data_IF_237171289976
#
_entry.id   IF_237171289976
#
_cell.length_a   1.000
_cell.length_b   1.000
_cell.length_c   1.000
_cell.angle_alpha   90.00
_cell.angle_beta   90.00
_cell.angle_gamma   90.00
#
_symmetry.space_group_name_H-M   'P 1'
#
loop_
_entity.id
_entity.type
_entity.pdbx_description
1 polymer ?
#
# COMPACT_ATOMS: atom_id res chain seq x y z
N UNK A 1 7.35 -4.93 -10.42
CA UNK A 1 7.74 -6.10 -11.46
C UNK A 1 7.81 -4.39 -12.90
N UNK A 2 6.91 -4.14 -13.10
CA UNK A 2 6.58 -2.84 -14.47
C UNK A 2 7.76 -2.01 -14.18
N UNK A 3 8.00 -1.01 -12.85
CA UNK A 3 8.84 0.35 -12.60
C UNK A 3 10.09 -0.53 -12.38
N UNK A 4 10.93 -1.87 -12.30
CA UNK A 4 11.77 -2.41 -12.06
C UNK A 4 12.44 -2.30 -10.38
N UNK A 5 12.01 -1.43 -9.81
CA UNK A 5 11.94 -0.90 -8.07
C UNK A 5 12.23 -2.39 -7.66
N UNK A 6 13.73 -2.45 -6.60
CA UNK A 6 13.67 -4.19 -6.24
C UNK A 6 13.51 -3.72 -4.77
N UNK A 7 14.23 -2.38 -4.11
CA UNK A 7 14.30 -2.12 -2.63
C UNK A 7 13.39 -1.71 -2.37
N UNK A 8 11.99 -2.38 -1.22
CA UNK A 8 10.97 -1.74 -0.83
C UNK A 8 10.78 -2.47 0.65
N UNK A 9 10.57 -1.40 1.05
CA UNK A 9 10.36 -1.82 2.92
C UNK A 9 8.49 -0.99 3.06
N UNK A 10 8.14 -2.14 2.97
CA UNK A 10 6.56 -1.73 3.88
C UNK A 10 6.58 -1.42 5.27
N UNK A 11 5.95 -0.28 5.91
CA UNK A 11 5.97 -0.38 7.23
C UNK A 11 4.67 0.42 7.52
N UNK A 12 3.98 -0.60 8.36
CA UNK A 12 2.86 0.04 9.65
C UNK A 12 2.96 1.36 10.23
N UNK A 13 2.26 2.34 9.68
CA UNK A 13 1.99 3.72 10.26
C UNK A 13 2.12 3.75 11.79
N UNK A 14 1.68 2.68 12.27
CA UNK A 14 1.34 2.63 13.59
C UNK A 14 -0.13 2.93 14.42
N UNK A 15 -0.63 2.87 13.17
CA UNK A 15 -2.60 3.29 13.10
C UNK A 15 -3.33 2.53 12.31
N UNK A 16 -3.62 3.49 10.90
CA UNK A 16 -4.40 3.10 10.40
C UNK A 16 -4.07 2.57 8.65
N UNK A 17 -2.62 2.71 7.88
CA UNK A 17 -2.32 2.97 6.91
C UNK A 17 -0.79 2.60 7.17
N UNK A 18 0.00 2.63 5.47
CA UNK A 18 1.23 1.70 5.68
C UNK A 18 1.83 2.71 5.01
N UNK A 19 3.20 3.00 4.73
CA UNK A 19 3.85 3.48 3.94
C UNK A 19 5.19 2.79 3.31
N UNK A 20 5.45 2.98 2.13
CA UNK A 20 6.28 2.11 1.20
C UNK A 20 7.37 3.10 0.87
N UNK A 21 9.02 2.75 1.31
CA UNK A 21 10.08 2.93 1.45
C UNK A 21 10.51 2.34 -0.12
N UNK A 22 10.79 3.06 -1.02
CA UNK A 22 11.97 2.72 -2.35
C UNK A 22 13.22 2.98 -2.39
N UNK A 23 14.14 2.29 -1.91
CA UNK A 23 15.23 2.48 -1.66
C UNK A 23 16.49 2.43 -2.84
N UNK A 24 15.93 2.34 -4.21
CA UNK A 24 16.88 2.04 -5.14
C UNK A 24 17.90 3.38 -5.71
N UNK A 25 19.02 3.15 -5.77
CA UNK A 25 19.87 3.89 -5.94
C UNK A 25 19.14 5.13 -7.12
N UNK A 26 18.82 4.24 -8.46
CA UNK A 26 18.02 5.16 -9.70
C UNK A 26 16.71 5.74 -8.66
N UNK A 27 16.00 5.05 -8.34
CA UNK A 27 14.93 5.82 -8.09
C UNK A 27 15.06 7.12 -6.97
N UNK A 28 15.98 7.08 -5.98
CA UNK A 28 16.21 7.76 -5.05
C UNK A 28 16.83 9.26 -6.10
N UNK A 29 16.94 9.26 -6.98
CA UNK A 29 17.88 10.42 -8.02
C UNK A 29 16.16 11.14 -8.79
N UNK A 30 15.36 10.46 -8.95
CA UNK A 30 14.08 10.96 -9.80
C UNK A 30 13.84 11.85 -9.68
N UNK A 31 13.68 12.67 -10.46
CA UNK A 31 13.24 14.11 -10.80
C UNK A 31 11.61 14.34 -10.19
N UNK A 32 11.01 15.18 -9.41
CA UNK A 32 9.19 15.40 -9.08
C UNK A 32 8.78 14.81 -10.44
N UNK A 33 8.89 15.05 -11.58
CA UNK A 33 8.00 14.43 -12.97
C UNK A 33 7.98 13.05 -12.90
N UNK A 34 9.13 12.20 -12.72
CA UNK A 34 9.29 11.24 -12.99
C UNK A 34 8.16 10.63 -11.38
N UNK A 35 8.60 10.60 -10.66
CA UNK A 35 7.97 10.47 -9.51
C UNK A 35 6.45 10.54 -9.59
N UNK A 36 5.70 11.65 -10.25
CA UNK A 36 4.57 12.22 -10.21
C UNK A 36 3.92 11.34 -11.18
N UNK A 37 4.90 10.96 -12.62
CA UNK A 37 4.30 9.80 -13.57
C UNK A 37 4.65 8.37 -13.17
N UNK A 38 5.10 7.76 -11.72
CA UNK A 38 5.27 6.85 -11.09
C UNK A 38 3.78 6.54 -10.77
N UNK A 39 3.03 7.85 -9.73
CA UNK A 39 2.36 7.57 -8.75
C UNK A 39 1.08 7.43 -10.18
N UNK A 40 1.01 8.50 -10.91
CA UNK A 40 0.05 8.37 -11.97
C UNK A 40 -0.45 7.15 -12.91
N UNK A 41 0.74 6.06 -12.71
CA UNK A 41 0.60 5.14 -13.59
C UNK A 41 0.25 3.76 -12.39
N UNK A 42 0.66 4.16 -11.08
CA UNK A 42 -0.35 3.40 -10.31
C UNK A 42 -1.35 4.16 -9.43
N UNK A 43 -1.97 4.85 -10.21
CA UNK A 43 -3.32 5.61 -9.31
C UNK A 43 -4.11 5.47 -10.73
N UNK A 44 -5.21 3.94 -10.02
CA UNK A 44 -6.60 3.89 -11.23
C UNK A 44 -7.90 4.23 -10.33
N UNK A 45 -7.42 5.02 -9.13
CA UNK A 45 -8.40 5.32 -8.57
C UNK A 45 -8.42 6.90 -8.03
N UNK A 46 -8.98 7.69 -9.25
CA UNK A 46 -8.29 9.20 -8.77
C UNK A 46 -9.62 10.33 -7.84
N UNK A 47 -10.38 10.10 -7.92
CA UNK A 47 -11.67 10.73 -7.12
C UNK A 47 -13.01 10.21 -7.05
N UNK A 48 -13.66 9.87 -6.01
CA UNK A 48 -15.04 9.39 -5.86
C UNK A 48 -15.54 10.94 -5.86
N UNK A 49 -16.64 10.75 -7.33
CA UNK A 49 -17.58 11.35 -6.99
C UNK A 49 -18.63 10.96 -7.03
N UNK A 50 -19.17 10.65 -5.58
CA UNK A 50 -20.68 10.55 -5.43
C UNK A 50 -21.01 11.50 -6.13
N UNK A 51 -21.79 11.07 -6.96
CA UNK A 51 -22.85 11.85 -7.87
C UNK A 51 -24.04 12.02 -7.40
N UNK A 52 -24.06 13.44 -6.44
CA UNK A 52 -25.29 13.71 -5.61
C UNK A 52 -26.27 13.14 -6.56
N UNK A 53 -27.51 12.52 -5.67
CA UNK A 53 -28.16 12.20 -6.88
C UNK A 53 -29.33 13.46 -6.51
N UNK A 54 -29.54 13.93 -7.81
CA UNK A 54 -30.47 15.02 -8.06
C UNK A 54 -31.78 14.68 -7.44
N UNK A 55 -32.07 15.18 -6.96
CA UNK A 55 -33.78 15.31 -6.59
C UNK A 55 -34.33 16.64 -6.68
N UNK A 56 -34.67 16.38 -8.08
CA UNK A 56 -35.55 17.17 -9.20
C UNK A 56 -34.76 17.30 -10.72
N UNK A 57 -35.79 17.82 -11.41
CA UNK A 57 -35.81 17.93 -12.68
C UNK A 57 -34.65 19.30 -12.99
N UNK A 58 -33.80 19.47 -14.06
CA UNK A 58 -33.04 20.78 -14.42
C UNK A 58 -31.93 19.91 -15.55
N UNK A 59 -32.11 20.39 -16.48
CA UNK A 59 -31.33 20.43 -17.84
C UNK A 59 -29.46 21.13 -16.54
N UNK A 60 -28.86 20.62 -17.58
CA UNK A 60 -27.29 20.85 -16.71
C UNK A 60 -26.13 20.07 -17.82
N UNK A 61 -25.24 20.28 -18.68
CA UNK A 61 -24.14 19.74 -18.70
C UNK A 61 -23.32 18.64 -18.94
N UNK A 62 -22.77 18.47 -20.28
CA UNK A 62 -22.03 16.96 -20.07
C UNK A 62 -20.70 17.30 -20.40
N UNK A 63 -19.49 17.39 -19.61
CA UNK A 63 -18.26 17.70 -19.69
C UNK A 63 -17.77 16.50 -19.98
N UNK A 64 -16.76 16.63 -21.25
CA UNK A 64 -16.68 15.91 -22.23
C UNK A 64 -15.01 16.28 -21.82
N UNK A 65 -13.80 14.89 -21.60
CA UNK A 65 -12.60 15.59 -21.63
C UNK A 65 -12.42 14.48 -23.09
N UNK A 66 -11.46 15.25 -23.78
CA UNK A 66 -10.86 15.31 -24.87
C UNK A 66 -9.31 14.62 -24.46
N UNK A 67 -8.57 13.66 -24.11
CA UNK A 67 -7.43 13.91 -24.06
C UNK A 67 -7.00 12.27 -24.44
N UNK A 68 -5.91 11.77 -25.34
CA UNK A 68 -5.45 10.92 -25.96
C UNK A 68 -4.15 10.56 -24.84
N UNK A 69 -4.55 10.03 -24.27
CA UNK A 69 -3.20 9.01 -23.36
C UNK A 69 -4.18 8.47 -22.27
N UNK A 70 -3.64 6.97 -21.80
CA UNK A 70 -3.97 6.10 -21.23
C UNK A 70 -4.44 6.67 -19.34
N UNK A 71 -5.35 7.14 -19.37
CA UNK A 71 -5.60 7.36 -17.61
C UNK A 71 -7.26 7.00 -17.55
N UNK A 72 -7.78 6.15 -17.05
CA UNK A 72 -8.72 5.83 -16.67
C UNK A 72 -9.03 7.17 -14.92
N UNK A 73 -9.24 8.50 -16.00
CA UNK A 73 -10.05 9.10 -15.07
C UNK A 73 -11.09 9.04 -15.09
N UNK A 74 -11.53 8.92 -13.69
CA UNK A 74 -12.89 8.71 -13.16
C UNK A 74 -13.34 7.15 -13.49
N UNK A 75 -13.47 6.38 -12.51
CA UNK A 75 -14.71 5.10 -12.22
C UNK A 75 -15.70 5.27 -12.18
N UNK A 76 -16.77 5.50 -13.54
CA UNK A 76 -17.99 6.28 -13.14
C UNK A 76 -19.07 4.91 -13.01
N UNK A 77 -19.05 5.45 -11.73
CA UNK A 77 -20.26 3.99 -11.01
C UNK A 77 -21.94 4.16 -11.32
N UNK A 78 -21.45 4.86 -12.42
CA UNK A 78 -23.36 4.83 -13.13
C UNK A 78 -23.00 3.48 -14.22
N UNK A 79 -24.03 2.76 -13.21
CA UNK A 79 -24.40 1.92 -13.98
C UNK A 79 -25.61 2.66 -15.03
N UNK A 80 -25.39 2.14 -16.31
CA UNK A 80 -26.38 2.74 -17.54
C UNK A 80 -27.64 2.48 -16.82
N UNK A 81 -28.72 3.09 -16.84
CA UNK A 81 -29.98 3.03 -16.95
C UNK A 81 -30.29 1.42 -17.12
N UNK A 82 -29.94 1.28 -18.20
CA UNK A 82 -29.91 0.13 -18.71
C UNK A 82 -29.96 -1.43 -18.36
N UNK A 83 -28.55 -1.10 -17.53
CA UNK A 83 -28.70 -2.46 -16.33
C UNK A 83 -28.82 -2.03 -14.98
N UNK A 84 -28.89 -0.89 -14.95
CA UNK A 84 -28.90 -0.58 -13.16
C UNK A 84 -30.78 -1.19 -12.91
N UNK A 85 -32.15 -0.46 -13.78
CA UNK A 85 -33.13 -0.99 -13.41
C UNK A 85 -33.11 -2.26 -12.92
N UNK A 86 -33.06 -2.90 -14.06
CA UNK A 86 -33.00 -4.74 -14.00
C UNK A 86 -32.54 -5.21 -12.93
N UNK A 87 -31.23 -4.60 -12.07
CA UNK A 87 -30.69 -5.11 -11.06
C UNK A 87 -31.48 -4.33 -9.74
N UNK A 88 -31.93 -3.26 -9.74
CA UNK A 88 -32.91 -2.90 -8.50
C UNK A 88 -33.88 -3.85 -8.37
N UNK A 89 -34.59 -4.49 -9.22
CA UNK A 89 -35.81 -4.85 -9.41
C UNK A 89 -35.24 -6.32 -9.03
N UNK A 90 -33.78 -6.99 -9.28
CA UNK A 90 -33.57 -8.50 -9.06
C UNK A 90 -32.92 -8.11 -7.72
N UNK A 91 -32.03 -7.62 -7.14
CA UNK A 91 -31.46 -7.86 -5.94
C UNK A 91 -32.35 -7.63 -4.38
N UNK A 92 -33.44 -6.95 -4.31
CA UNK A 92 -34.11 -7.27 -3.24
C UNK A 92 -34.87 -8.86 -3.20
N UNK A 93 -34.43 -9.84 -4.71
CA UNK A 93 -35.24 -11.04 -4.35
C UNK A 93 -33.91 -11.60 -3.96
N UNK A 94 -32.70 -11.31 -3.81
CA UNK A 94 -31.51 -12.14 -3.28
C UNK A 94 -31.36 -12.17 -1.79
N UNK A 95 -30.75 -13.00 -1.54
CA UNK A 95 -30.35 -13.37 -0.19
C UNK A 95 -29.49 -12.71 0.89
N UNK A 96 -28.47 -12.59 0.25
CA UNK A 96 -27.08 -11.63 0.42
C UNK A 96 -26.36 -11.40 -0.27
N UNK A 97 -25.50 -10.29 0.13
CA UNK A 97 -24.29 -9.66 -0.95
C UNK A 97 -23.68 -11.11 -1.69
N UNK A 98 -23.53 -11.60 -1.36
CA UNK A 98 -22.44 -12.81 -1.84
C UNK A 98 -23.79 -12.97 -3.42
N UNK A 99 -25.10 -13.51 -3.47
CA UNK A 99 -25.89 -13.82 -4.60
C UNK A 99 -26.35 -12.48 -5.28
N UNK A 100 -26.16 -11.41 -4.66
CA UNK A 100 -26.52 -9.58 -5.58
C UNK A 100 -25.00 -9.93 -6.42
N UNK A 101 -23.55 -9.62 -5.80
CA UNK A 101 -22.87 -10.34 -6.50
C UNK A 101 -22.48 -10.88 -7.59
N UNK A 102 -22.69 -12.40 -7.90
CA UNK A 102 -23.27 -12.96 -8.40
C UNK A 102 -23.85 -12.75 -10.21
N UNK A 103 -25.01 -12.51 -9.42
CA UNK A 103 -25.80 -11.75 -10.62
C UNK A 103 -25.25 -10.62 -11.62
N UNK A 104 -24.71 -9.88 -10.76
CA UNK A 104 -24.26 -8.35 -11.15
C UNK A 104 -22.96 -9.15 -12.34
N UNK A 105 -22.15 -9.62 -11.50
CA UNK A 105 -20.87 -10.17 -12.63
C UNK A 105 -21.43 -11.34 -13.81
N UNK A 106 -22.28 -12.14 -13.84
CA UNK A 106 -22.89 -12.75 -14.66
C UNK A 106 -23.48 -11.73 -15.65
N UNK A 107 -24.36 -10.63 -15.24
CA UNK A 107 -24.50 -9.94 -16.10
C UNK A 107 -23.69 -9.14 -17.06
N UNK A 108 -22.97 -8.65 -16.68
CA UNK A 108 -21.85 -7.98 -17.18
C UNK A 108 -20.88 -8.51 -18.20
N UNK A 109 -20.67 -10.01 -17.56
CA UNK A 109 -19.77 -10.88 -18.49
C UNK A 109 -20.66 -11.44 -20.19
N UNK A 110 -21.79 -11.73 -19.66
CA UNK A 110 -23.02 -11.25 -20.81
C UNK A 110 -23.13 -9.93 -21.68
N UNK A 111 -22.60 -9.45 -21.10
CA UNK A 111 -22.43 -7.81 -22.49
C UNK A 111 -21.55 -8.11 -22.88
N UNK A 112 -20.42 -8.64 -22.24
CA UNK A 112 -19.04 -8.51 -23.15
C UNK A 112 -18.85 -10.01 -23.91
N UNK A 113 -19.57 -10.73 -23.59
CA UNK A 113 -19.50 -12.23 -24.47
C UNK A 113 -20.45 -11.61 -25.61
N UNK A 114 -21.36 -11.02 -25.50
CA UNK A 114 -21.94 -10.30 -26.65
C UNK A 114 -21.59 -9.11 -28.14
N UNK A 115 -20.42 -8.84 -27.81
CA UNK A 115 -19.39 -8.17 -28.59
C UNK A 115 -19.80 -8.81 -30.00
N UNK A 116 -20.47 -7.79 -31.07
CA UNK A 116 -20.75 -8.61 -32.10
C UNK A 116 -21.61 -9.13 -32.83
N UNK A 117 -23.42 -9.51 -32.03
CA UNK A 117 -24.10 -10.12 -32.42
C UNK A 117 -25.25 -9.03 -32.42
N UNK A 118 -24.89 -7.62 -31.95
CA UNK A 118 -26.35 -6.65 -31.66
C UNK A 118 -25.87 -5.45 -31.16
N UNK A 119 -26.37 -4.73 -31.24
CA UNK A 119 -26.49 -2.69 -30.91
C UNK A 119 -25.76 -2.59 -29.07
N UNK A 120 -25.62 -3.90 -28.17
CA UNK A 120 -24.72 -3.41 -26.88
C UNK A 120 -23.18 -3.24 -26.68
N UNK A 121 -22.80 -2.13 -25.64
CA UNK A 121 -21.54 -1.59 -26.06
C UNK A 121 -21.31 -2.75 -24.61
N UNK A 122 -20.41 -3.20 -24.48
CA UNK A 122 -19.87 -3.81 -23.08
C UNK A 122 -19.68 -3.14 -22.04
N UNK A 123 -19.98 -3.63 -20.86
CA UNK A 123 -19.75 -3.33 -19.40
C UNK A 123 -19.01 -4.05 -19.09
N UNK A 124 -18.22 -2.95 -17.59
CA UNK A 124 -17.16 -3.21 -17.17
C UNK A 124 -17.31 -3.01 -15.51
N UNK A 125 -18.86 -2.56 -15.40
CA UNK A 125 -19.04 -2.17 -14.03
C UNK A 125 -18.72 -3.24 -12.80
N UNK A 126 -18.97 -4.34 -13.00
CA UNK A 126 -17.97 -5.54 -11.98
C UNK A 126 -16.40 -5.16 -11.60
N UNK A 127 -15.61 -4.67 -13.33
CA UNK A 127 -14.43 -4.31 -12.67
C UNK A 127 -14.57 -2.91 -12.09
N UNK A 128 -15.14 -2.03 -12.31
CA UNK A 128 -15.23 -0.81 -11.77
C UNK A 128 -15.44 -0.88 -10.35
N UNK A 129 -16.04 -1.90 -10.17
CA UNK A 129 -16.57 -1.43 -8.49
C UNK A 129 -15.33 -2.67 -8.09
N UNK A 130 -14.82 -3.52 -8.30
CA UNK A 130 -13.60 -3.88 -7.26
C UNK A 130 -12.66 -3.15 -7.16
N UNK A 131 -12.31 -2.33 -8.49
CA UNK A 131 -11.00 -1.34 -8.59
C UNK A 131 -11.41 -0.10 -7.50
N UNK A 132 -12.86 0.36 -7.59
CA UNK A 132 -13.25 1.20 -6.25
C UNK A 132 -13.15 1.46 -5.05
N UNK A 133 -13.39 -0.29 -4.68
CA UNK A 133 -13.88 -0.82 -3.35
C UNK A 133 -12.14 -1.02 -3.02
N UNK A 134 -11.27 -1.79 -3.65
CA UNK A 134 -9.96 -2.52 -3.37
C UNK A 134 -9.07 -2.09 -4.16
N UNK A 135 -8.95 -1.04 -4.47
CA UNK A 135 -7.52 -0.53 -5.41
C UNK A 135 -7.00 0.19 -4.70
N UNK A 136 -6.25 0.17 -4.12
CA UNK A 136 -5.13 1.09 -3.02
C UNK A 136 -5.29 2.52 -3.60
N UNK A 137 -5.14 3.47 -2.61
CA UNK A 137 -5.75 5.20 -2.39
C UNK A 137 -4.15 5.81 -2.83
N UNK A 138 -3.71 6.32 -3.27
CA UNK A 138 -2.02 6.45 -3.25
C UNK A 138 -2.20 8.18 -3.06
N UNK A 139 -1.81 8.85 -1.62
CA UNK A 139 -1.56 10.26 -1.79
C UNK A 139 -0.27 10.51 -2.97
N UNK A 140 -0.29 11.58 -4.00
CA UNK A 140 0.61 11.75 -4.77
C UNK A 140 0.82 13.00 -3.95
N UNK A 141 0.33 13.63 -3.11
CA UNK A 141 1.51 14.46 -3.06
C UNK A 141 2.65 14.33 -1.57
N UNK A 142 2.52 13.18 -1.26
CA UNK A 142 3.70 12.29 -0.20
C UNK A 142 4.78 12.15 -1.15
N UNK A 143 4.82 11.60 -2.43
CA UNK A 143 5.38 10.91 -3.15
C UNK A 143 6.53 12.04 -4.39
N UNK A 144 5.33 13.62 -4.81
CA UNK A 144 5.88 13.82 -5.98
C UNK A 144 7.42 14.90 -5.52
N UNK A 145 7.27 15.56 -4.06
CA UNK A 145 8.44 16.44 -3.88
C UNK A 145 9.60 15.58 -3.11
N UNK A 146 10.56 15.97 -3.32
CA UNK A 146 11.92 15.12 -3.08
C UNK A 146 12.12 15.94 -1.53
N UNK A 147 11.64 16.70 -1.34
CA UNK A 147 11.37 17.53 0.39
C UNK A 147 10.53 17.06 1.06
N UNK A 148 9.54 15.87 0.88
CA UNK A 148 8.55 15.59 2.00
C UNK A 148 9.03 14.74 2.92
N UNK A 149 8.78 14.81 4.09
CA UNK A 149 9.10 15.00 5.44
C UNK A 149 7.96 13.24 5.86
N UNK A 150 8.63 12.28 5.80
CA UNK A 150 7.67 10.86 6.23
C UNK A 150 8.14 10.20 7.71
N UNK A 151 7.26 9.88 8.33
CA UNK A 151 7.49 8.76 9.25
C UNK A 151 8.68 8.02 9.22
N UNK A 152 9.51 8.23 10.20
CA UNK A 152 10.90 7.12 10.05
C UNK A 152 9.77 5.58 10.58
N UNK A 153 10.88 4.71 10.26
CA UNK A 153 10.29 3.22 10.90
C UNK A 153 11.03 3.04 11.67
N UNK A 154 10.12 2.27 13.02
CA UNK A 154 10.43 2.14 14.29
C UNK A 154 9.73 3.53 15.50
N UNK A 155 9.19 4.18 14.42
CA UNK A 155 8.84 5.14 15.37
C UNK A 155 7.35 5.22 16.09
N UNK A 156 7.41 5.67 17.86
CA UNK A 156 6.32 5.90 18.11
C UNK A 156 5.05 6.57 17.49
N UNK A 157 3.58 5.96 17.53
CA UNK A 157 2.44 6.86 16.89
C UNK A 157 2.17 7.19 18.45
N UNK A 158 2.03 8.71 18.45
CA UNK A 158 1.67 9.49 19.95
C UNK A 158 0.39 8.83 20.61
N UNK A 159 -0.61 8.79 19.89
CA UNK A 159 -1.95 8.36 20.21
C UNK A 159 -2.26 7.14 20.69
N UNK A 160 -1.21 5.80 20.14
CA UNK A 160 -1.33 4.35 20.04
C UNK A 160 -0.63 3.74 20.63
N UNK A 161 0.28 4.30 20.93
CA UNK A 161 1.96 4.04 21.52
C UNK A 161 2.46 2.73 20.61
N UNK A 162 2.04 1.95 19.32
CA UNK A 162 2.28 1.64 18.79
C UNK A 162 3.69 1.67 17.78
N UNK A 163 4.38 0.91 17.28
CA UNK A 163 5.91 1.16 17.02
C UNK A 163 5.29 1.09 15.58
N UNK A 164 6.26 1.69 14.90
CA UNK A 164 5.93 1.93 13.21
C UNK A 164 6.79 0.69 12.28
N UNK A 165 6.40 -0.48 12.69
CA UNK A 165 6.96 -1.89 12.27
C UNK A 165 7.38 -1.90 10.76
N UNK A 166 8.34 -2.42 10.39
CA UNK A 166 8.59 -2.79 9.32
C UNK A 166 7.68 -4.04 8.93
N UNK A 167 7.10 -4.37 7.87
CA UNK A 167 6.25 -5.49 6.96
C UNK A 167 6.65 -6.11 6.53
N UNK A 168 6.23 -7.81 6.90
CA UNK A 168 7.41 -9.07 6.08
C UNK A 168 6.04 -9.10 4.74
N UNK A 169 6.85 -9.08 3.80
CA UNK A 169 5.44 -9.26 2.74
C UNK A 169 5.64 -10.60 2.38
N UNK A 170 6.38 -11.71 2.70
CA UNK A 170 6.18 -13.26 2.57
C UNK A 170 5.10 -13.59 3.42
N UNK A 171 4.42 -12.89 4.54
CA UNK A 171 3.72 -13.41 5.49
C UNK A 171 3.04 -12.51 6.07
N UNK A 172 2.45 -11.28 4.70
CA UNK A 172 1.63 -10.03 5.14
C UNK A 172 0.32 -10.55 5.44
N UNK A 173 -0.24 -11.44 4.98
CA UNK A 173 -1.91 -12.29 5.56
C UNK A 173 -2.26 -12.57 7.06
N UNK A 174 -1.16 -12.17 7.70
CA UNK A 174 -0.75 -12.93 8.96
C UNK A 174 -0.98 -11.60 9.79
N UNK A 175 -0.70 -10.30 9.07
CA UNK A 175 -0.31 -9.16 9.94
C UNK A 175 -1.33 -8.75 10.40
N UNK A 176 -1.54 -8.46 11.72
CA UNK A 176 -2.30 -7.69 12.44
C UNK A 176 -1.99 -6.43 12.48
N UNK A 177 -2.76 -5.09 12.56
CA UNK A 177 -2.23 -4.06 13.61
C UNK A 177 -2.52 -3.81 14.81
N UNK A 178 -3.16 -4.48 15.40
CA UNK A 178 -3.84 -4.91 16.52
C UNK A 178 -2.91 -5.29 17.84
N UNK A 179 -1.87 -6.06 17.13
CA UNK A 179 -1.44 -7.03 17.70
C UNK A 179 0.20 -6.19 17.75
N UNK A 180 0.10 -5.44 17.01
CA UNK A 180 1.72 -4.96 16.99
C UNK A 180 2.24 -4.41 18.50
N UNK A 181 3.16 -4.37 18.74
CA UNK A 181 3.98 -4.07 20.24
C UNK A 181 3.96 -2.33 20.53
N UNK A 182 3.37 -1.95 21.72
CA UNK A 182 2.99 -0.22 21.96
C UNK A 182 4.86 -0.57 22.87
N UNK A 183 4.86 0.61 22.90
CA UNK A 183 6.12 1.28 23.29
C UNK A 183 6.16 0.84 25.03
N UNK A 184 4.83 0.79 25.48
CA UNK A 184 4.71 0.32 27.25
C UNK A 184 4.70 -0.86 27.07
N UNK A 185 4.32 -1.88 25.78
CA UNK A 185 4.44 -3.37 25.99
C UNK A 185 6.14 -3.67 26.32
N UNK A 186 6.93 -3.13 25.41
CA UNK A 186 8.24 -2.85 25.39
C UNK A 186 9.10 -2.95 26.42
N UNK A 187 8.31 -1.55 27.05
CA UNK A 187 8.99 -1.36 28.30
C UNK A 187 9.37 -2.35 29.30
N UNK A 188 8.05 -2.79 29.85
CA UNK A 188 7.73 -4.05 30.13
C UNK A 188 8.15 -5.46 30.26
N UNK A 189 8.68 -5.66 28.91
CA UNK A 189 8.98 -6.56 28.47
C UNK A 189 10.78 -6.56 28.75
N UNK A 190 11.30 -5.44 28.49
CA UNK A 190 12.29 -5.10 29.13
C UNK A 190 13.09 -5.27 30.26
N UNK A 191 12.15 -4.86 31.14
CA UNK A 191 11.68 -4.76 32.60
C UNK A 191 11.94 -5.71 33.42
N UNK A 192 11.33 -6.81 32.76
CA UNK A 192 11.11 -8.06 33.36
C UNK A 192 12.13 -9.24 32.49
N UNK A 193 12.67 -8.78 31.91
CA UNK A 193 13.45 -9.61 30.85
C UNK A 193 15.43 -9.04 31.30
N UNK A 194 15.47 -7.67 32.45
CA UNK A 194 16.59 -7.53 33.46
C UNK A 194 16.33 -7.83 34.41
N UNK A 195 15.38 -8.41 34.91
CA UNK A 195 15.52 -8.77 37.10
C UNK A 195 15.77 -10.04 36.68
N UNK A 196 15.72 -10.85 35.70
CA UNK A 196 16.16 -12.54 35.42
C UNK A 196 17.71 -12.10 35.56
N UNK A 197 18.24 -11.04 35.23
CA UNK A 197 19.77 -11.21 34.86
C UNK A 197 20.62 -10.87 36.20
N UNK A 198 20.02 -10.40 37.50
CA UNK A 198 20.80 -9.68 38.47
C UNK A 198 20.84 -10.98 39.38
N UNK A 199 21.65 -11.88 39.22
CA UNK A 199 22.46 -12.86 39.83
C UNK A 199 23.56 -13.28 39.36
N UNK A 200 24.63 -11.98 39.36
CA UNK A 200 25.88 -12.46 39.37
C UNK A 200 26.87 -10.89 39.22
N UNK A 201 27.74 -10.71 40.30
CA UNK A 201 28.72 -10.28 40.56
C UNK A 201 29.48 -8.81 40.01
N UNK A 202 29.53 -7.98 41.08
CA UNK A 202 30.16 -6.38 40.59
C UNK A 202 31.54 -6.80 39.93
N UNK A 203 31.68 -5.08 39.36
CA UNK A 203 32.89 -4.74 38.58
C UNK A 203 32.34 -3.59 37.67
N UNK A 204 32.91 -2.43 38.27
CA UNK A 204 32.65 -1.31 36.82
C UNK A 204 33.75 -1.53 35.79
N UNK A 205 32.97 -1.15 34.57
CA UNK A 205 33.75 -0.31 33.37
C UNK A 205 33.10 -0.43 31.84
N UNK A 206 32.41 0.49 31.86
CA UNK A 206 31.38 0.99 30.22
C UNK A 206 30.55 0.25 29.65
N UNK A 207 29.57 1.05 29.21
CA UNK A 207 28.77 0.37 28.18
C UNK A 207 28.34 -0.52 27.24
N UNK A 208 28.96 -1.56 27.32
CA UNK A 208 29.16 -2.37 26.45
C UNK A 208 27.87 -3.55 26.73
N UNK A 209 26.95 -3.50 27.35
CA UNK A 209 26.06 -4.41 27.90
C UNK A 209 24.58 -3.98 27.61
N UNK A 210 24.15 -2.68 27.34
CA UNK A 210 23.40 -2.79 26.74
C UNK A 210 22.57 -2.68 25.70
N UNK A 211 23.76 -3.60 24.29
CA UNK A 211 23.53 -3.52 22.52
C UNK A 211 22.38 -4.24 22.35
N UNK A 212 22.07 -5.41 23.33
CA UNK A 212 20.98 -6.57 22.65
C UNK A 212 19.65 -6.98 23.11
N UNK A 213 18.82 -5.66 23.84
CA UNK A 213 18.25 -6.06 24.93
C UNK A 213 16.14 -6.38 24.15
N UNK A 214 16.32 -5.29 23.00
CA UNK A 214 15.48 -5.70 21.72
C UNK A 214 14.82 -6.95 21.71
N UNK A 215 16.47 -8.32 21.47
CA UNK A 215 16.15 -9.52 21.37
C UNK A 215 14.95 -9.67 21.75
N UNK A 216 15.30 -9.55 23.17
CA UNK A 216 14.05 -10.49 23.87
C UNK A 216 12.55 -9.80 24.22
N UNK A 217 12.53 -9.06 23.04
CA UNK A 217 11.22 -8.26 22.87
C UNK A 217 10.42 -8.58 21.95
N UNK A 218 9.21 -8.34 22.04
CA UNK A 218 8.21 -8.52 20.71
C UNK A 218 8.67 -7.93 19.73
N UNK A 219 9.40 -6.59 19.42
CA UNK A 219 10.15 -5.88 18.23
C UNK A 219 11.04 -6.51 17.71
N UNK A 220 11.74 -7.75 18.46
CA UNK A 220 13.32 -8.60 17.41
C UNK A 220 12.61 -9.39 16.18
N UNK A 221 11.30 -9.94 16.08
CA UNK A 221 11.28 -9.92 14.94
C UNK A 221 10.90 -9.34 13.29
N UNK A 222 10.45 -7.51 14.23
CA UNK A 222 10.18 -7.15 13.13
C UNK A 222 11.89 -6.26 12.69
N UNK A 223 12.76 -6.33 13.93
CA UNK A 223 14.01 -6.05 13.80
C UNK A 223 14.81 -7.07 12.40
N UNK A 224 14.27 -7.95 12.51
CA UNK A 224 14.84 -8.66 11.57
C UNK A 224 14.40 -8.96 10.08
N UNK A 225 13.06 -8.34 9.60
CA UNK A 225 12.95 -7.72 8.79
C UNK A 225 13.70 -6.72 8.24
N UNK A 226 13.71 -6.13 9.03
CA UNK A 226 14.40 -4.63 8.57
C UNK A 226 16.14 -4.68 8.44
N UNK A 227 16.64 -5.95 9.38
CA UNK A 227 17.93 -6.47 8.62
C UNK A 227 18.39 -6.72 7.77
N UNK A 228 17.40 -8.23 7.07
CA UNK A 228 17.23 -8.75 5.77
C UNK A 228 17.41 -7.40 5.03
N UNK A 229 15.88 -6.61 5.53
CA UNK A 229 16.42 -5.68 3.97
C UNK A 229 17.59 -4.86 3.68
N UNK A 230 18.35 -4.30 4.79
CA UNK A 230 19.42 -3.59 5.18
C UNK A 230 20.76 -4.74 4.17
N UNK A 231 20.81 -5.48 4.42
CA UNK A 231 21.84 -6.88 3.76
C UNK A 231 21.53 -6.84 2.24
N UNK A 232 20.21 -6.92 2.13
CA UNK A 232 19.77 -7.43 0.70
C UNK A 232 20.35 -5.57 -0.33
N UNK A 233 20.02 -4.58 0.08
CA UNK A 233 20.58 -3.53 -0.25
C UNK A 233 21.67 -3.46 -0.11
N UNK A 234 23.13 -3.72 0.81
CA UNK A 234 24.28 -3.60 0.79
C UNK A 234 24.72 -4.78 0.15
N UNK A 235 24.33 -5.33 -0.54
CA UNK A 235 24.52 -6.78 -1.44
C UNK A 235 24.34 -6.16 -2.99
N UNK A 236 23.04 -5.74 -2.89
CA UNK A 236 22.86 -4.93 -4.37
C UNK A 236 24.44 -3.75 -4.70
N UNK A 237 24.42 -3.28 -3.74
CA UNK A 237 25.45 -2.10 -3.92
C UNK A 237 26.72 -2.30 -4.24
N UNK A 238 27.12 -3.56 -3.15
CA UNK A 238 28.36 -3.76 -3.51
C UNK A 238 28.68 -4.87 -4.92
N UNK A 239 28.00 -5.45 -5.23
CA UNK A 239 27.23 -6.19 -6.87
C UNK A 239 27.80 -4.65 -8.05
N UNK A 240 27.00 -3.37 -7.67
CA UNK A 240 27.22 -2.61 -8.56
C UNK A 240 28.55 -1.81 -8.57
N UNK A 241 29.14 -1.84 -7.47
CA UNK A 241 30.75 -0.70 -7.14
C UNK A 241 31.20 -2.25 -7.90
N UNK A 242 31.16 -3.48 -7.97
CA UNK A 242 32.48 -4.40 -8.55
C UNK A 242 32.02 -4.59 -10.04
N UNK A 243 31.01 -4.25 -10.64
CA UNK A 243 30.83 -4.57 -11.62
C UNK A 243 31.30 -2.95 -12.46
N UNK A 244 30.67 -1.82 -11.55
CA UNK A 244 31.68 -0.67 -12.14
C UNK A 244 33.31 -0.20 -12.01
N UNK A 245 33.96 -0.99 -11.09
CA UNK A 245 35.51 -1.21 -11.29
C UNK A 245 35.48 -2.05 -11.99
N UNK A 246 35.38 -3.40 -12.73
CA UNK A 246 35.71 -4.08 -13.89
C UNK A 246 35.39 -3.48 -15.14
N UNK A 247 34.23 -2.40 -15.40
CA UNK A 247 34.04 -1.92 -16.54
C UNK A 247 34.94 -0.55 -16.10
N UNK A 248 36.05 -0.08 -15.63
CA UNK A 248 36.66 0.70 -15.60
C UNK A 248 38.42 0.28 -15.60
N UNK A 249 38.02 -0.94 -15.44
CA UNK A 249 39.49 -1.54 -15.11
C UNK A 249 40.38 -0.77 -14.03
N UNK A 250 39.96 -0.54 -13.25
CA UNK A 250 40.79 -0.07 -11.89
C UNK A 250 40.52 -1.64 -10.91
N UNK A 251 41.74 -1.96 -11.32
CA UNK A 251 41.93 -3.35 -10.07
C UNK A 251 43.17 -3.00 -9.45
#
# INVERSE_FOLDING_TARGET
EDLGMRHRLWVYSGRRGVHCWVCDDAVRKWSPALRAAAVEYLSLVKRISFLEWPHGAGSGGRVYMEGAGLAVSVISLDLRSQHREPLQGEFPKKRDSVQRWELLKGRMERTRRAVGVGKSTPCYADWEIMLQYCFPRLDINVSKGVGHLLKSPFSVHPKTGRISVPLDLQRLDQFDPFTVPTISSLCHELDVAGDDGEQEDGGETEPKRRVRDYKKTSLAPYVRVFEQFVEEMEHARRGELLRRSDLQGDF
#
